data_IF_935329595391
#
_entry.id   IF_935329595391
#
_cell.length_a   1.000
_cell.length_b   1.000
_cell.length_c   1.000
_cell.angle_alpha   90.00
_cell.angle_beta   90.00
_cell.angle_gamma   90.00
#
_symmetry.space_group_name_H-M   'P 1'
#
loop_
_entity.id
_entity.type
_entity.pdbx_description
1 polymer ?
#
# COMPACT_ATOMS: atom_id res chain seq x y z
N UNK A 1 24.79 -28.90 -6.03
CA UNK A 1 25.08 -27.32 -5.92
C UNK A 1 23.71 -26.75 -6.58
N UNK A 2 22.86 -26.32 -5.78
CA UNK A 2 21.15 -26.38 -7.56
C UNK A 2 20.66 -26.04 -6.12
N UNK A 3 20.15 -25.11 -5.27
CA UNK A 3 19.11 -24.24 -4.75
C UNK A 3 19.33 -22.93 -3.78
N UNK A 4 19.68 -21.93 -5.49
CA UNK A 4 19.05 -20.97 -5.44
C UNK A 4 18.14 -20.97 -5.29
N UNK A 5 17.22 -20.90 -3.14
CA UNK A 5 16.18 -20.43 -3.37
C UNK A 5 15.51 -19.25 -3.88
N UNK A 6 14.46 -19.49 -5.21
CA UNK A 6 13.64 -19.15 -5.85
C UNK A 6 13.50 -17.63 -4.80
N UNK A 7 14.37 -16.77 -5.73
CA UNK A 7 13.99 -15.32 -5.28
C UNK A 7 12.75 -15.19 -5.81
N UNK A 8 11.69 -15.28 -4.45
CA UNK A 8 10.58 -14.75 -5.30
C UNK A 8 10.61 -13.60 -5.58
N UNK A 9 10.82 -13.10 -6.48
CA UNK A 9 10.88 -11.84 -6.89
C UNK A 9 9.21 -11.30 -7.25
N UNK A 10 8.24 -11.77 -6.07
CA UNK A 10 6.80 -11.58 -5.63
C UNK A 10 6.87 -9.93 -6.16
N UNK A 11 5.70 -9.53 -6.40
CA UNK A 11 5.21 -8.67 -7.26
C UNK A 11 6.01 -7.11 -5.71
N UNK A 12 6.78 -6.34 -6.56
CA UNK A 12 6.94 -5.10 -5.49
C UNK A 12 5.89 -5.06 -4.64
N UNK A 13 6.10 -4.76 -2.97
CA UNK A 13 5.13 -4.16 -2.63
C UNK A 13 4.52 -2.80 -2.77
N UNK A 14 3.03 -3.10 -2.55
CA UNK A 14 2.68 -1.20 -2.95
C UNK A 14 2.92 -0.28 -2.63
N UNK A 15 3.02 0.68 -3.62
CA UNK A 15 3.40 1.62 -3.50
C UNK A 15 2.29 3.11 -2.74
N UNK A 16 2.57 3.78 -1.59
CA UNK A 16 1.23 4.97 -1.47
C UNK A 16 1.12 5.73 -2.30
N UNK A 17 -0.20 6.01 -3.13
CA UNK A 17 0.06 6.98 -3.64
C UNK A 17 0.43 8.19 -3.17
N UNK A 18 0.88 9.43 -4.17
CA UNK A 18 1.15 10.63 -3.00
C UNK A 18 -0.23 11.18 -3.34
N UNK A 19 -0.42 12.40 -2.74
CA UNK A 19 -1.62 13.28 -2.60
C UNK A 19 -2.54 13.72 -4.34
N UNK A 20 -1.50 14.24 -5.42
CA UNK A 20 -1.71 14.05 -6.11
C UNK A 20 -1.94 13.41 -7.20
N UNK A 21 -1.75 12.29 -7.16
CA UNK A 21 -2.31 11.08 -7.58
C UNK A 21 -3.84 10.59 -7.04
N UNK A 22 -3.67 10.50 -5.80
CA UNK A 22 -4.56 10.13 -5.09
C UNK A 22 -5.88 11.55 -5.70
N UNK A 23 -5.43 12.44 -5.74
CA UNK A 23 -6.87 13.60 -6.29
C UNK A 23 -7.61 12.70 -7.49
N UNK A 24 -6.29 12.32 -8.56
CA UNK A 24 -6.95 12.21 -9.75
C UNK A 24 -7.67 10.79 -9.94
N UNK A 25 -7.97 10.01 -8.76
CA UNK A 25 -8.93 9.09 -8.74
C UNK A 25 -9.96 9.49 -7.97
N UNK A 26 -10.40 10.46 -7.68
CA UNK A 26 -11.63 11.49 -7.04
C UNK A 26 -12.68 12.10 -7.53
N UNK A 27 -14.03 11.91 -7.49
CA UNK A 27 -14.44 12.25 -8.43
C UNK A 27 -14.73 14.06 -8.83
N UNK A 28 -15.02 14.69 -9.45
CA UNK A 28 -14.78 16.04 -9.73
C UNK A 28 -15.42 16.97 -8.60
N UNK A 29 -16.39 16.23 -7.95
CA UNK A 29 -17.44 17.34 -7.25
C UNK A 29 -16.85 16.93 -5.70
N UNK A 30 -15.88 16.42 -5.52
CA UNK A 30 -15.08 16.01 -3.82
C UNK A 30 -14.28 17.54 -3.83
N UNK A 31 -14.64 18.35 -2.43
CA UNK A 31 -14.32 19.19 -2.33
C UNK A 31 -12.92 18.88 -1.81
N UNK A 32 -12.00 20.14 -1.50
CA UNK A 32 -10.45 20.42 -0.85
C UNK A 32 -10.67 19.69 0.19
N UNK A 33 -11.47 19.60 1.52
CA UNK A 33 -11.74 19.83 2.72
C UNK A 33 -12.21 17.82 2.64
N UNK A 34 -13.02 17.52 2.05
CA UNK A 34 -12.98 16.18 1.66
C UNK A 34 -12.07 15.24 1.23
N UNK A 35 -11.33 15.49 0.28
CA UNK A 35 -10.26 15.41 -0.63
C UNK A 35 -9.41 15.23 0.80
N UNK A 36 -9.00 15.98 1.57
CA UNK A 36 -7.78 16.03 2.57
C UNK A 36 -8.10 14.62 3.48
N UNK A 37 -9.20 15.10 4.07
CA UNK A 37 -10.22 13.87 4.64
C UNK A 37 -9.84 12.53 4.48
N UNK A 38 -10.46 12.62 2.94
CA UNK A 38 -10.11 11.09 2.56
C UNK A 38 -8.74 10.71 2.14
N UNK A 39 -7.99 11.36 2.00
CA UNK A 39 -6.28 10.99 1.40
C UNK A 39 -5.87 10.79 3.07
N UNK A 40 -5.96 11.10 4.29
CA UNK A 40 -5.63 11.07 5.95
C UNK A 40 -5.75 9.45 5.78
N UNK A 41 -7.46 9.06 5.35
CA UNK A 41 -7.98 7.63 5.72
C UNK A 41 -6.99 7.08 4.93
N UNK A 42 -7.19 7.21 3.49
CA UNK A 42 -6.22 6.26 2.99
C UNK A 42 -4.76 5.60 3.34
N UNK A 43 -4.41 7.10 3.66
CA UNK A 43 -2.92 6.77 4.24
C UNK A 43 -2.45 5.93 5.81
N UNK A 44 -3.96 6.03 6.44
CA UNK A 44 -3.94 5.01 7.50
C UNK A 44 -4.30 3.53 7.17
N UNK A 45 -5.23 3.38 6.13
CA UNK A 45 -5.25 2.24 5.87
C UNK A 45 -4.42 1.44 5.08
N UNK A 46 -3.39 2.14 3.75
CA UNK A 46 -2.51 1.56 3.58
C UNK A 46 -1.28 1.32 4.26
N UNK A 47 -0.79 1.64 5.51
CA UNK A 47 -0.02 1.65 6.16
C UNK A 47 -0.52 0.69 7.44
N UNK A 48 -2.07 0.55 7.68
CA UNK A 48 -2.54 -1.29 8.12
C UNK A 48 -2.55 -2.23 7.38
N UNK A 49 -2.42 -2.27 6.32
CA UNK A 49 -2.69 -3.13 5.15
C UNK A 49 -1.16 -3.46 4.55
N UNK A 50 0.20 -2.25 4.88
CA UNK A 50 1.66 -3.08 4.99
C UNK A 50 1.76 -3.97 5.95
N UNK A 51 1.37 -3.13 6.93
CA UNK A 51 1.71 -3.95 8.53
C UNK A 51 1.55 -5.83 8.32
N UNK A 52 0.13 -5.68 8.09
CA UNK A 52 -0.57 -7.05 7.77
C UNK A 52 0.22 -7.79 6.33
N UNK A 53 0.14 -7.30 5.27
CA UNK A 53 0.93 -8.24 4.53
C UNK A 53 2.33 -8.56 5.13
N UNK A 54 3.37 -7.24 5.47
CA UNK A 54 4.57 -7.98 6.44
C UNK A 54 4.56 -8.68 6.92
N UNK A 55 3.76 -8.69 8.39
CA UNK A 55 3.27 -10.12 8.95
C UNK A 55 2.88 -11.19 8.19
N UNK A 56 2.00 -11.55 7.12
CA UNK A 56 1.54 -12.69 6.81
C UNK A 56 2.71 -13.26 6.22
N UNK A 57 3.49 -12.32 5.21
CA UNK A 57 4.46 -12.82 4.58
C UNK A 57 5.90 -13.50 5.07
N UNK A 58 6.05 -13.01 6.52
CA UNK A 58 7.39 -13.47 7.26
C UNK A 58 6.50 -14.86 8.67
N UNK A 59 5.18 -14.54 8.97
CA UNK A 59 4.78 -15.29 9.88
C UNK A 59 5.03 -16.61 10.02
N UNK A 60 5.74 -17.36 9.21
CA UNK A 60 6.79 -18.69 9.51
C UNK A 60 7.68 -18.97 9.37
N UNK A 61 8.43 -18.07 9.45
CA UNK A 61 9.84 -17.48 9.77
C UNK A 61 10.19 -17.73 10.90
N UNK A 62 11.14 -18.63 10.85
CA UNK A 62 11.98 -19.33 12.07
C UNK A 62 12.73 -18.32 13.05
#
# INVERSE_FOLDING_TARGET
>A
LGSIAEIDLGVPPPVMKTFKEFLLSLDDSVDETEAVKRYNDYKLDFRRQQMQDFFLAHKDEE
#
